data_IF_794603161293
#
_entry.id   IF_794603161293
#
_cell.length_a   1.000
_cell.length_b   1.000
_cell.length_c   1.000
_cell.angle_alpha   90.00
_cell.angle_beta   90.00
_cell.angle_gamma   90.00
#
_symmetry.space_group_name_H-M   'P 1'
#
loop_
_entity.id
_entity.type
_entity.pdbx_description
1 polymer ?
#
# COMPACT_ATOMS: atom_id res chain seq x y z
N UNK A 1 -11.01 5.29 17.50
CA UNK A 1 -11.84 4.83 16.89
C UNK A 1 -11.33 5.06 15.39
N UNK A 2 -11.61 3.79 14.64
CA UNK A 2 -10.78 4.18 13.10
C UNK A 2 -11.95 4.50 12.49
N UNK A 3 -12.04 5.68 11.57
CA UNK A 3 -12.87 5.63 10.14
C UNK A 3 -12.53 5.34 9.06
N UNK A 4 -13.36 5.16 8.22
CA UNK A 4 -12.67 5.55 7.08
C UNK A 4 -13.48 6.68 5.69
N UNK A 5 -12.74 7.17 5.19
CA UNK A 5 -12.80 8.05 4.59
C UNK A 5 -12.47 8.06 2.72
N UNK A 6 -13.43 9.31 2.07
CA UNK A 6 -12.62 9.40 0.76
C UNK A 6 -11.77 10.55 0.10
N UNK A 7 -11.46 11.03 -0.93
CA UNK A 7 -11.03 11.88 -1.36
C UNK A 7 -11.40 11.84 -3.01
N UNK A 8 -11.70 12.90 -3.86
CA UNK A 8 -11.92 12.02 -4.78
C UNK A 8 -10.96 13.50 -5.46
N UNK A 9 -10.09 13.44 -6.36
CA UNK A 9 -9.25 14.51 -7.38
C UNK A 9 -9.66 14.43 -8.75
N UNK A 10 -10.89 15.54 -8.81
CA UNK A 10 -11.04 15.03 -10.38
C UNK A 10 -9.81 16.53 -11.40
N UNK A 11 -9.57 15.27 -12.32
CA UNK A 11 -8.09 16.41 -12.86
C UNK A 11 -8.91 17.08 -14.15
N UNK A 12 -8.69 17.76 -14.67
CA UNK A 12 -9.18 17.78 -16.17
C UNK A 12 -7.58 18.67 -17.12
N UNK A 13 -7.06 18.05 -17.64
CA UNK A 13 -5.46 18.63 -18.17
C UNK A 13 -4.51 19.14 -17.09
N UNK A 14 -4.00 20.35 -16.97
CA UNK A 14 -3.82 20.75 -15.77
C UNK A 14 -4.35 21.51 -14.75
N UNK A 15 -5.60 20.99 -14.65
CA UNK A 15 -6.39 22.10 -13.60
C UNK A 15 -7.14 20.47 -12.74
N UNK A 16 -7.08 20.88 -11.27
CA UNK A 16 -8.22 20.30 -10.33
C UNK A 16 -8.98 20.61 -9.67
N UNK A 17 -10.16 20.24 -9.56
CA UNK A 17 -11.32 20.71 -8.92
C UNK A 17 -11.11 20.62 -6.87
N UNK A 18 -11.37 21.79 -6.50
CA UNK A 18 -11.28 22.07 -5.34
C UNK A 18 -12.36 22.56 -4.84
N UNK A 19 -12.98 22.73 -3.65
CA UNK A 19 -14.14 23.18 -2.78
C UNK A 19 -13.92 24.46 -1.96
N UNK A 20 -14.22 25.34 -1.71
CA UNK A 20 -14.55 26.01 -0.02
C UNK A 20 -15.48 25.70 0.24
N UNK A 21 -15.31 25.07 2.02
CA UNK A 21 -15.94 24.08 2.46
C UNK A 21 -16.66 25.21 3.52
N UNK A 22 -18.17 25.10 2.95
CA UNK A 22 -19.11 26.01 3.73
C UNK A 22 -19.44 25.89 5.68
N UNK A 23 -19.63 24.38 5.79
CA UNK A 23 -19.82 24.48 7.04
C UNK A 23 -18.86 22.67 7.67
N UNK A 24 -18.88 22.36 8.94
CA UNK A 24 -18.44 21.46 9.34
C UNK A 24 -16.83 21.73 9.76
N UNK A 25 -16.19 20.75 9.69
CA UNK A 25 -14.56 20.69 10.32
C UNK A 25 -13.92 21.09 8.53
N UNK A 26 -13.04 22.14 9.30
CA UNK A 26 -12.25 22.82 7.96
C UNK A 26 -13.13 23.64 6.94
N UNK A 27 -14.03 24.31 7.88
CA UNK A 27 -15.14 25.26 6.92
C UNK A 27 -13.73 26.69 6.58
N UNK A 28 -14.31 27.27 5.40
CA UNK A 28 -13.67 28.08 4.90
C UNK A 28 -12.10 27.62 4.04
N UNK A 29 -11.68 26.06 4.22
CA UNK A 29 -10.85 25.70 3.43
C UNK A 29 -11.11 25.16 2.31
N UNK A 30 -10.37 25.16 1.61
CA UNK A 30 -9.93 24.66 0.06
C UNK A 30 -9.68 22.87 0.01
N UNK A 31 -10.74 22.35 -0.05
CA UNK A 31 -10.45 20.49 0.02
C UNK A 31 -10.94 20.11 -1.59
N UNK A 32 -10.59 18.42 -1.85
CA UNK A 32 -11.22 17.99 -2.63
C UNK A 32 -12.55 17.50 -2.23
N UNK A 33 -13.44 16.89 -3.02
CA UNK A 33 -14.70 16.48 -2.51
C UNK A 33 -14.37 14.98 -2.16
N UNK A 34 -14.99 14.68 -0.83
CA UNK A 34 -14.97 13.34 -0.35
C UNK A 34 -16.17 13.66 1.01
N UNK A 35 -15.86 12.74 1.36
CA UNK A 35 -16.58 12.05 2.64
C UNK A 35 -16.36 10.46 3.75
N UNK A 36 -17.08 9.86 3.95
CA UNK A 36 -17.05 9.23 4.85
C UNK A 36 -17.47 7.69 3.60
N UNK A 37 -17.40 6.53 4.13
CA UNK A 37 -17.45 5.39 3.27
C UNK A 37 -18.84 4.72 4.24
N UNK A 38 -19.62 4.70 3.47
CA UNK A 38 -21.00 4.36 4.43
C UNK A 38 -20.90 2.68 4.34
N UNK A 39 -21.70 2.28 5.72
CA UNK A 39 -21.76 0.62 5.84
C UNK A 39 -22.50 -0.23 4.43
N UNK A 40 -21.43 -1.21 3.73
CA UNK A 40 -22.23 -1.51 2.79
C UNK A 40 -21.64 -1.16 1.50
N UNK A 41 -20.65 -0.13 1.50
CA UNK A 41 -19.94 0.45 0.79
C UNK A 41 -18.75 0.56 0.53
N UNK A 42 -18.12 0.51 -1.06
CA UNK A 42 -17.21 0.54 -1.21
C UNK A 42 -16.12 1.60 -1.16
N UNK A 43 -15.13 2.30 -0.61
CA UNK A 43 -14.59 3.63 -0.65
C UNK A 43 -14.47 3.98 -1.96
N UNK A 44 -14.34 2.89 -3.37
CA UNK A 44 -14.45 3.85 -4.56
C UNK A 44 -15.76 4.58 -4.66
N UNK A 45 -16.70 3.56 -3.96
CA UNK A 45 -18.28 3.71 -4.94
C UNK A 45 -18.66 5.08 -3.57
N UNK A 46 -18.03 5.86 -2.09
CA UNK A 46 -18.01 6.51 -1.30
C UNK A 46 -17.41 7.70 -2.26
N UNK A 47 -16.04 7.58 -2.97
CA UNK A 47 -15.52 9.04 -3.77
C UNK A 47 -16.33 8.98 -4.64
N UNK A 48 -16.92 8.30 -5.47
CA UNK A 48 -17.51 8.51 -7.08
C UNK A 48 -18.97 9.41 -6.12
N UNK A 49 -20.03 8.86 -5.12
CA UNK A 49 -20.97 9.11 -4.44
C UNK A 49 -20.60 10.93 -4.01
N UNK A 50 -19.70 11.18 -3.46
CA UNK A 50 -19.70 12.34 -2.79
C UNK A 50 -19.30 13.64 -3.96
N UNK A 51 -18.52 13.17 -4.51
CA UNK A 51 -17.92 13.76 -5.96
C UNK A 51 -19.37 14.26 -6.62
N UNK A 52 -20.39 13.77 -6.50
CA UNK A 52 -20.97 13.78 -6.99
C UNK A 52 -22.62 14.92 -6.10
N UNK A 53 -22.41 14.68 -4.70
CA UNK A 53 -23.18 14.89 -3.68
C UNK A 53 -22.48 17.04 -3.48
N UNK A 54 -21.13 16.74 -3.27
CA UNK A 54 -21.03 18.02 -2.83
C UNK A 54 -20.70 18.64 -4.16
N UNK A 55 -20.15 18.13 -5.95
CA UNK A 55 -19.79 19.02 -6.82
C UNK A 55 -20.43 18.94 -7.72
N UNK A 56 -21.30 18.21 -7.63
CA UNK A 56 -22.28 17.89 -9.04
C UNK A 56 -21.96 17.21 -10.38
N UNK A 57 -20.45 16.41 -10.36
CA UNK A 57 -20.17 16.03 -11.21
C UNK A 57 -19.85 14.23 -11.13
N UNK A 58 -20.65 13.86 -12.36
CA UNK A 58 -20.94 12.33 -12.25
C UNK A 58 -19.39 11.65 -12.90
N UNK A 59 -18.89 11.12 -12.05
CA UNK A 59 -17.57 10.14 -12.25
C UNK A 59 -17.84 8.64 -13.14
N UNK A 60 -17.76 8.43 -14.39
CA UNK A 60 -17.83 7.20 -14.41
C UNK A 60 -16.73 6.29 -14.39
N UNK A 61 -15.54 6.63 -13.76
CA UNK A 61 -14.49 5.84 -13.79
C UNK A 61 -13.47 6.95 -12.56
N UNK A 62 -12.69 5.87 -11.79
CA UNK A 62 -11.70 6.44 -10.78
C UNK A 62 -10.86 5.23 -10.65
N UNK A 63 -9.12 5.83 -10.59
CA UNK A 63 -8.44 4.82 -10.01
C UNK A 63 -7.87 4.79 -8.59
N UNK A 64 -7.35 4.06 -7.69
CA UNK A 64 -6.77 4.76 -6.46
C UNK A 64 -5.13 5.36 -6.57
N UNK A 65 -4.69 6.51 -5.93
CA UNK A 65 -3.96 7.06 -6.52
C UNK A 65 -3.05 7.08 -5.01
N UNK A 66 -4.02 6.55 -3.67
CA UNK A 66 -3.32 6.70 -2.42
C UNK A 66 -4.49 6.45 -1.16
N UNK A 67 -3.56 6.60 0.11
CA UNK A 67 -3.98 5.98 1.29
C UNK A 67 -3.07 7.12 1.71
N UNK A 68 -4.07 7.63 2.83
CA UNK A 68 -3.46 8.67 4.16
C UNK A 68 -4.43 8.31 5.13
N UNK A 69 -3.43 7.94 6.58
CA UNK A 69 -3.70 7.78 7.53
C UNK A 69 -3.56 9.02 8.24
N UNK A 70 -4.80 9.94 8.90
CA UNK A 70 -4.83 10.63 9.87
C UNK A 70 -4.34 10.54 11.13
N UNK A 71 -3.56 10.34 11.60
CA UNK A 71 -3.34 9.99 13.40
C UNK A 71 -3.45 10.83 14.39
N UNK A 72 -4.47 10.25 15.78
CA UNK A 72 -4.76 11.61 16.99
C UNK A 72 -5.09 12.65 16.47
N UNK A 73 -6.19 12.49 15.32
CA UNK A 73 -6.85 13.63 15.28
C UNK A 73 -8.56 13.77 16.00
N UNK A 74 -8.13 15.23 16.45
CA UNK A 74 -9.03 15.33 17.47
C UNK A 74 -9.88 15.83 16.67
N UNK A 75 -11.52 14.98 17.23
CA UNK A 75 -12.59 15.28 16.65
C UNK A 75 -13.59 15.30 18.26
N UNK A 76 -14.21 16.49 18.05
CA UNK A 76 -14.56 16.38 19.52
C UNK A 76 -14.06 16.04 20.57
N UNK A 77 -12.84 16.63 20.92
CA UNK A 77 -11.74 16.41 21.94
C UNK A 77 -11.69 15.03 21.98
N UNK A 78 -11.79 14.04 21.24
CA UNK A 78 -10.97 12.34 21.38
C UNK A 78 -10.33 12.50 20.39
N UNK A 79 -9.58 11.41 20.63
CA UNK A 79 -8.22 11.03 19.21
C UNK A 79 -8.91 10.41 18.77
N UNK A 80 -9.07 10.51 17.53
CA UNK A 80 -9.59 9.29 15.83
C UNK A 80 -8.39 9.30 15.18
N UNK A 81 -8.54 8.11 14.83
CA UNK A 81 -7.50 7.59 13.21
C UNK A 81 -8.56 7.73 12.31
N UNK A 82 -8.34 8.15 11.36
CA UNK A 82 -9.34 8.69 10.11
C UNK A 82 -8.29 7.96 8.62
N UNK A 83 -8.96 7.04 8.13
CA UNK A 83 -8.12 6.08 7.25
C UNK A 83 -8.72 6.93 5.69
N UNK A 84 -8.10 7.56 4.94
CA UNK A 84 -8.59 8.38 3.86
C UNK A 84 -7.91 7.87 2.64
N UNK A 85 -9.02 7.36 1.75
CA UNK A 85 -8.58 6.73 0.64
C UNK A 85 -8.68 7.27 -0.82
N UNK A 86 -7.17 8.06 -1.51
CA UNK A 86 -7.26 8.78 -2.22
C UNK A 86 -7.49 8.24 -3.34
N UNK A 87 -8.85 8.79 -4.45
CA UNK A 87 -8.81 8.58 -5.57
C UNK A 87 -8.82 9.64 -6.92
N UNK A 88 -8.90 9.17 -8.10
CA UNK A 88 -8.35 9.86 -9.58
C UNK A 88 -9.76 10.10 -10.06
N UNK A 89 -9.49 10.90 -10.93
CA UNK A 89 -10.71 10.81 -11.98
C UNK A 89 -10.33 11.59 -13.03
N UNK A 90 -10.34 11.28 -14.36
CA UNK A 90 -9.94 12.33 -15.31
C UNK A 90 -11.22 11.86 -16.62
N UNK A 91 -12.45 11.10 -16.26
CA UNK A 91 -13.68 10.37 -16.69
C UNK A 91 -14.56 10.86 -16.49
N UNK A 92 -15.41 11.82 -15.95
CA UNK A 92 -16.29 12.74 -15.69
C UNK A 92 -16.80 13.42 -16.47
N UNK A 93 -18.57 13.74 -16.67
CA UNK A 93 -19.13 14.40 -17.48
C UNK A 93 -19.68 15.75 -16.15
N UNK A 94 -19.93 16.83 -16.83
CA UNK A 94 -20.40 17.76 -16.20
C UNK A 94 -19.47 19.30 -15.76
N UNK A 95 -19.46 20.03 -15.04
CA UNK A 95 -19.08 20.95 -14.69
C UNK A 95 -19.45 21.32 -12.74
N UNK A 96 -18.35 21.42 -12.32
CA UNK A 96 -18.96 21.54 -11.00
C UNK A 96 -19.39 22.99 -10.68
N UNK A 97 -21.11 22.43 -9.69
CA UNK A 97 -21.50 23.55 -9.47
C UNK A 97 -21.56 23.17 -7.61
N UNK A 98 -21.57 24.80 -7.67
CA UNK A 98 -22.08 25.05 -6.02
C UNK A 98 -23.42 24.37 -5.18
N UNK A 99 -23.09 23.61 -4.49
CA UNK A 99 -23.82 23.06 -3.37
C UNK A 99 -24.22 23.12 -1.78
N UNK A 100 -24.93 22.87 -0.97
CA UNK A 100 -24.75 23.14 0.35
C UNK A 100 -23.56 23.26 1.33
N UNK A 101 -22.65 22.03 0.54
CA UNK A 101 -21.24 22.09 1.53
C UNK A 101 -20.11 22.44 0.54
N UNK A 102 -20.16 22.35 -0.41
CA UNK A 102 -18.87 22.86 -1.24
C UNK A 102 -18.87 23.93 -2.12
N UNK A 103 -17.99 24.88 -2.43
CA UNK A 103 -18.04 26.42 -3.77
C UNK A 103 -17.21 25.58 -4.28
N UNK A 104 -17.43 25.13 -5.42
CA UNK A 104 -16.27 24.45 -6.21
C UNK A 104 -15.74 25.42 -7.30
N UNK A 105 -14.09 25.25 -7.63
CA UNK A 105 -13.75 25.96 -8.83
C UNK A 105 -12.67 25.17 -9.55
N UNK A 106 -12.03 25.28 -10.68
CA UNK A 106 -11.06 24.82 -11.55
C UNK A 106 -9.80 25.55 -10.48
N UNK A 107 -8.48 24.80 -10.16
CA UNK A 107 -7.25 25.52 -9.88
C UNK A 107 -5.61 24.80 -10.78
N UNK A 108 -5.51 25.40 -10.92
CA UNK A 108 -3.74 25.05 -11.82
C UNK A 108 -3.17 24.10 -10.98
N UNK A 109 -2.76 23.10 -11.16
CA UNK A 109 -2.04 21.82 -10.85
C UNK A 109 -0.65 22.92 -10.01
N UNK A 110 0.01 23.49 -11.09
CA UNK A 110 1.35 23.87 -11.07
C UNK A 110 1.35 24.90 -9.75
N UNK A 111 -0.03 25.89 -9.32
CA UNK A 111 0.10 26.89 -8.50
C UNK A 111 -0.90 26.51 -7.63
N UNK A 112 -1.63 25.37 -6.83
CA UNK A 112 -2.30 25.65 -5.84
C UNK A 112 -2.32 26.09 -4.81
N UNK A 113 -3.45 26.90 -4.17
CA UNK A 113 -3.06 27.74 -3.19
C UNK A 113 -3.23 26.65 -2.06
N UNK A 114 -1.74 26.20 -1.71
CA UNK A 114 -1.89 25.15 -0.26
C UNK A 114 -1.92 26.13 0.80
N UNK A 115 -1.96 27.64 1.20
CA UNK A 115 -2.02 27.93 2.19
C UNK A 115 -3.70 28.00 2.69
N UNK A 116 -4.43 27.83 1.82
CA UNK A 116 -5.62 27.87 1.67
C UNK A 116 -6.83 26.39 2.08
N UNK A 117 -5.23 25.60 1.83
CA UNK A 117 -5.81 24.02 1.78
C UNK A 117 -5.44 23.83 3.05
N UNK A 118 -5.73 22.30 3.80
CA UNK A 118 -4.74 21.43 4.72
C UNK A 118 -3.52 21.37 4.66
N UNK A 119 -2.72 21.31 5.77
CA UNK A 119 -1.55 21.63 5.52
C UNK A 119 -0.87 20.18 5.19
N UNK A 120 -1.72 19.33 5.04
CA UNK A 120 -0.80 17.49 4.62
C UNK A 120 -0.58 18.10 2.76
N UNK A 121 -1.28 18.62 2.31
CA UNK A 121 -1.53 18.85 0.99
C UNK A 121 -0.70 19.07 0.28
N UNK A 122 0.35 19.98 0.88
CA UNK A 122 1.45 19.88 0.13
C UNK A 122 2.87 19.59 0.17
N UNK A 123 2.54 18.09 1.35
CA UNK A 123 3.41 17.10 0.88
C UNK A 123 3.16 15.87 0.23
N UNK A 124 1.78 15.19 0.04
CA UNK A 124 1.28 14.66 -0.86
C UNK A 124 0.84 14.82 -2.04
N UNK A 125 0.31 15.86 -2.13
CA UNK A 125 -0.58 16.03 -3.68
C UNK A 125 0.40 16.04 -5.02
N UNK A 126 1.63 16.99 -4.90
CA UNK A 126 2.70 17.10 -5.81
C UNK A 126 2.89 16.11 -6.55
N UNK A 127 3.50 14.65 -5.42
CA UNK A 127 3.62 13.18 -5.93
C UNK A 127 2.50 12.50 -6.71
N UNK A 128 1.52 12.92 -6.56
CA UNK A 128 -0.46 12.63 -6.87
C UNK A 128 0.01 12.96 -8.27
N UNK A 129 0.26 14.26 -8.49
CA UNK A 129 0.05 14.79 -9.26
C UNK A 129 1.37 14.50 -10.85
N UNK A 130 2.26 13.89 -10.25
CA UNK A 130 3.48 13.82 -11.02
C UNK A 130 3.02 12.49 -11.60
N UNK A 131 1.79 11.37 -11.00
CA UNK A 131 1.43 10.19 -11.39
C UNK A 131 1.90 9.14 -10.65
N UNK A 132 1.84 9.69 -9.05
CA UNK A 132 2.59 8.77 -8.03
C UNK A 132 1.40 8.50 -7.15
N UNK A 133 1.70 7.03 -7.03
CA UNK A 133 0.57 6.63 -5.77
C UNK A 133 1.19 6.56 -4.35
N UNK A 134 1.05 6.89 -3.65
CA UNK A 134 1.35 7.45 -1.88
C UNK A 134 0.84 6.61 -0.93
N UNK A 135 1.69 6.46 -0.06
CA UNK A 135 1.02 5.43 1.52
C UNK A 135 1.40 6.63 2.45
N UNK A 136 0.11 7.52 3.28
CA UNK A 136 1.35 8.49 4.34
C UNK A 136 0.32 8.18 5.11
N UNK A 137 1.29 8.80 6.24
CA UNK A 137 0.63 9.19 7.30
C UNK A 137 1.25 10.64 8.09
N UNK A 138 -0.20 11.10 8.95
CA UNK A 138 0.25 13.04 9.68
C UNK A 138 -0.36 12.29 10.75
N UNK A 139 0.53 12.72 11.95
CA UNK A 139 0.17 12.18 12.96
C UNK A 139 -0.32 13.93 14.02
N UNK A 140 -1.23 14.08 14.53
CA UNK A 140 -1.63 15.25 14.98
C UNK A 140 -1.79 15.41 16.22
N UNK A 141 -1.55 16.58 17.04
CA UNK A 141 -1.48 16.67 18.18
C UNK A 141 -2.98 17.64 18.88
N UNK A 142 -3.20 17.98 20.02
CA UNK A 142 -4.30 18.01 20.69
C UNK A 142 -5.11 19.67 19.62
N UNK A 143 -3.91 20.18 19.00
CA UNK A 143 -4.53 21.46 18.48
C UNK A 143 -4.70 21.52 17.05
N UNK A 144 -4.97 19.87 16.59
CA UNK A 144 -5.07 19.80 15.25
C UNK A 144 -3.98 20.11 14.35
N UNK A 145 -2.72 20.22 15.20
CA UNK A 145 -1.65 20.87 14.35
C UNK A 145 -1.01 19.20 14.00
N UNK A 146 -0.19 18.85 12.76
CA UNK A 146 0.70 17.76 12.53
C UNK A 146 1.85 18.08 13.05
N UNK A 147 2.52 16.95 13.90
CA UNK A 147 3.88 16.95 14.28
C UNK A 147 4.82 16.40 13.90
N UNK A 148 4.26 14.99 12.74
CA UNK A 148 5.23 13.78 12.71
C UNK A 148 4.09 13.55 11.66
N UNK A 149 5.06 13.28 10.42
CA UNK A 149 3.97 12.80 8.90
C UNK A 149 5.29 11.74 8.16
N UNK A 150 4.98 10.85 7.32
CA UNK A 150 5.46 9.94 6.48
C UNK A 150 4.78 9.82 5.49
N UNK A 151 5.24 10.05 3.93
CA UNK A 151 5.07 10.08 2.71
C UNK A 151 5.57 8.96 1.92
N UNK A 152 4.88 7.88 1.74
CA UNK A 152 6.02 6.79 0.79
C UNK A 152 5.40 6.62 -0.62
N UNK A 153 6.50 6.30 -1.20
CA UNK A 153 5.83 5.89 -2.89
C UNK A 153 5.11 4.66 -2.83
N UNK A 154 4.23 4.24 -3.37
CA UNK A 154 3.90 3.08 -3.60
C UNK A 154 4.44 2.24 -4.74
N UNK A 155 5.05 1.03 -4.59
CA UNK A 155 5.87 0.65 -5.66
C UNK A 155 4.45 0.76 -6.88
N UNK A 156 4.55 1.07 -7.80
CA UNK A 156 3.68 1.17 -8.90
C UNK A 156 4.18 -0.07 -10.06
N UNK A 157 5.15 -0.76 -10.02
CA UNK A 157 5.93 -1.48 -11.53
C UNK A 157 5.21 -3.02 -10.84
N UNK A 158 4.36 -3.82 -11.66
CA UNK A 158 4.40 -4.74 -11.40
C UNK A 158 5.52 -6.14 -11.61
N UNK A 159 5.82 -6.45 -10.82
CA UNK A 159 6.82 -7.62 -11.22
C UNK A 159 6.26 -8.91 -12.21
N UNK A 160 5.56 -9.66 -11.37
CA UNK A 160 5.00 -10.64 -12.11
C UNK A 160 2.97 -10.67 -11.60
N UNK A 161 2.66 -11.12 -11.97
CA UNK A 161 0.98 -11.52 -12.13
C UNK A 161 1.08 -13.06 -11.82
N UNK A 162 0.66 -13.96 -10.91
CA UNK A 162 0.68 -15.34 -10.62
C UNK A 162 -1.26 -15.27 -10.58
N UNK A 163 -1.41 -16.63 -10.85
CA UNK A 163 -2.92 -17.12 -11.03
C UNK A 163 -2.95 -18.88 -10.66
N UNK A 164 -4.20 -19.18 -10.90
CA UNK A 164 -3.91 -20.48 -10.23
C UNK A 164 -4.12 -21.22 -11.51
N UNK A 165 -4.25 -21.06 -13.17
CA UNK A 165 -4.38 -21.57 -13.99
C UNK A 165 -2.48 -21.63 -14.43
N UNK A 166 -1.92 -21.07 -13.70
CA UNK A 166 -0.35 -21.39 -13.85
C UNK A 166 0.61 -22.00 -13.02
N UNK A 167 -0.54 -23.02 -12.15
CA UNK A 167 -0.26 -23.90 -11.44
C UNK A 167 -1.27 -24.82 -12.05
N UNK A 168 -1.93 -25.26 -12.79
CA UNK A 168 -2.70 -26.13 -13.10
C UNK A 168 -4.35 -26.33 -12.35
N UNK A 169 -4.53 -25.13 -11.79
CA UNK A 169 -5.46 -25.34 -10.86
C UNK A 169 -6.83 -24.43 -11.02
N UNK A 170 -7.99 -24.94 -10.79
CA UNK A 170 -9.19 -24.03 -11.43
C UNK A 170 -9.36 -22.90 -10.92
N UNK A 171 -10.20 -21.94 -12.17
CA UNK A 171 -10.53 -20.37 -11.96
C UNK A 171 -12.08 -20.69 -12.10
N UNK A 172 -12.71 -20.70 -10.80
CA UNK A 172 -14.29 -21.29 -11.25
C UNK A 172 -14.95 -20.03 -10.49
N UNK A 173 -14.68 -18.72 -9.48
CA UNK A 173 -14.98 -17.97 -8.81
C UNK A 173 -15.14 -16.68 -9.43
N UNK A 174 -16.63 -15.75 -9.34
CA UNK A 174 -16.53 -14.53 -9.98
C UNK A 174 -15.12 -13.51 -9.40
N UNK A 175 -14.47 -13.57 -9.76
CA UNK A 175 -13.93 -12.31 -9.29
C UNK A 175 -13.93 -11.27 -9.05
N UNK A 176 -14.94 -10.40 -9.81
CA UNK A 176 -15.73 -9.25 -8.74
C UNK A 176 -15.76 -9.55 -7.39
N UNK A 177 -15.81 -10.50 -6.43
CA UNK A 177 -16.64 -11.00 -5.38
C UNK A 177 -15.36 -10.95 -4.40
N UNK A 178 -14.12 -10.56 -5.05
CA UNK A 178 -12.60 -11.45 -4.20
C UNK A 178 -12.08 -10.34 -3.02
N UNK A 179 -11.99 -10.45 -1.83
CA UNK A 179 -11.65 -9.49 -1.09
C UNK A 179 -9.87 -9.59 -1.50
N UNK A 180 -9.45 -7.93 -1.16
CA UNK A 180 -8.24 -7.76 -1.67
C UNK A 180 -7.32 -7.86 -0.19
N UNK A 181 -5.71 -8.62 -0.06
CA UNK A 181 -4.59 -8.73 0.80
C UNK A 181 -3.82 -8.02 0.58
N UNK A 182 -3.48 -6.70 1.21
CA UNK A 182 -2.08 -6.67 0.98
C UNK A 182 -0.79 -7.06 1.90
N UNK A 183 0.66 -7.07 1.47
CA UNK A 183 1.41 -7.49 2.37
C UNK A 183 2.65 -6.81 1.48
N UNK A 184 3.48 -6.40 2.53
CA UNK A 184 4.71 -5.80 2.67
C UNK A 184 6.46 -6.98 2.93
N UNK A 185 7.00 -7.09 1.73
CA UNK A 185 8.36 -8.34 1.83
C UNK A 185 9.40 -7.45 1.83
N UNK A 186 10.76 -7.81 2.31
CA UNK A 186 12.39 -7.80 2.15
C UNK A 186 13.03 -8.70 1.70
N UNK A 187 13.65 -8.66 0.65
CA UNK A 187 14.48 -9.30 0.08
C UNK A 187 15.40 -8.32 1.24
N UNK A 188 15.93 -9.00 2.66
CA UNK A 188 17.16 -8.40 3.27
C UNK A 188 18.53 -9.17 2.82
N UNK A 189 18.79 -7.75 3.06
CA UNK A 189 20.77 -8.27 2.50
C UNK A 189 21.21 -7.75 3.60
N UNK A 190 22.76 -8.23 4.25
CA UNK A 190 23.53 -8.03 5.10
C UNK A 190 24.54 -6.79 4.54
N UNK A 191 25.69 -6.19 5.35
CA UNK A 191 26.74 -5.70 4.81
C UNK A 191 27.67 -6.23 4.04
N UNK A 192 27.71 -7.28 3.97
CA UNK A 192 28.48 -8.52 2.92
C UNK A 192 27.63 -8.49 1.84
N UNK A 193 25.83 -8.67 1.67
CA UNK A 193 25.48 -8.92 0.50
C UNK A 193 25.36 -10.35 0.80
N UNK A 194 25.08 -10.87 1.84
CA UNK A 194 24.48 -12.30 1.89
C UNK A 194 22.73 -11.46 1.66
N UNK A 195 22.01 -13.05 1.87
CA UNK A 195 20.59 -13.06 1.79
C UNK A 195 20.05 -13.59 2.39
N UNK A 196 19.39 -13.12 3.01
CA UNK A 196 18.24 -14.01 4.65
C UNK A 196 17.05 -14.67 3.61
N UNK A 197 16.66 -15.56 3.97
CA UNK A 197 14.92 -16.19 3.67
C UNK A 197 14.69 -16.62 5.21
N UNK A 198 13.12 -16.73 5.06
CA UNK A 198 12.86 -17.53 6.41
C UNK A 198 12.44 -19.01 5.72
N UNK A 199 13.50 -20.32 6.25
CA UNK A 199 12.97 -21.29 5.80
C UNK A 199 11.70 -22.01 7.14
N UNK A 200 10.79 -22.41 6.34
CA UNK A 200 9.71 -22.86 7.17
C UNK A 200 9.83 -24.50 6.97
N UNK A 201 10.63 -24.77 7.42
CA UNK A 201 11.03 -26.27 7.74
C UNK A 201 10.13 -27.27 7.92
N UNK A 202 9.06 -27.16 8.37
CA UNK A 202 7.96 -28.37 8.91
C UNK A 202 6.82 -28.39 7.40
N UNK A 203 6.92 -27.16 6.84
CA UNK A 203 6.31 -27.15 5.42
C UNK A 203 7.29 -27.31 4.05
N UNK A 204 8.70 -27.28 4.44
CA UNK A 204 9.68 -27.57 3.15
C UNK A 204 9.54 -26.25 2.12
N UNK A 205 9.68 -25.39 2.30
CA UNK A 205 9.29 -23.97 1.57
C UNK A 205 10.46 -22.91 1.89
N UNK A 206 10.93 -22.06 1.69
CA UNK A 206 11.19 -20.51 1.66
C UNK A 206 10.34 -19.60 1.13
N UNK A 207 10.51 -18.48 2.17
CA UNK A 207 9.49 -17.64 2.28
C UNK A 207 10.69 -16.34 2.29
N UNK A 208 10.35 -14.83 1.80
CA UNK A 208 10.95 -13.95 1.78
C UNK A 208 10.79 -13.44 3.41
N UNK A 209 11.09 -12.66 4.40
CA UNK A 209 10.56 -11.87 5.45
C UNK A 209 9.51 -10.91 4.88
N UNK A 210 8.43 -11.17 5.71
CA UNK A 210 7.35 -10.05 5.59
C UNK A 210 6.11 -10.58 5.66
N UNK A 211 5.06 -10.08 5.95
CA UNK A 211 3.76 -10.41 6.06
C UNK A 211 2.55 -9.25 5.86
N UNK A 212 1.17 -9.75 6.52
CA UNK A 212 0.09 -8.57 6.06
C UNK A 212 0.63 -6.73 6.36
N UNK A 213 -0.09 -6.25 5.79
CA UNK A 213 -0.15 -4.80 6.14
C UNK A 213 -1.60 -4.39 7.17
N UNK A 214 -1.30 -4.16 8.14
CA UNK A 214 -2.48 -4.10 9.38
C UNK A 214 -3.37 -2.74 8.84
N UNK A 215 -4.68 -2.55 9.01
CA UNK A 215 -5.59 -1.46 8.91
C UNK A 215 -5.26 -0.48 9.43
N UNK A 216 -4.70 0.82 8.84
CA UNK A 216 -4.14 1.84 9.31
C UNK A 216 -2.16 1.72 9.40
N UNK A 217 -1.66 1.04 8.84
CA UNK A 217 -0.33 0.54 8.78
C UNK A 217 0.00 1.40 7.43
N UNK A 218 0.93 2.08 7.10
CA UNK A 218 1.68 1.92 6.14
C UNK A 218 2.79 0.70 5.47
N UNK A 219 3.09 0.96 4.38
CA UNK A 219 3.37 -0.22 3.91
C UNK A 219 5.02 -0.42 4.34
N UNK A 220 5.37 0.55 4.52
CA UNK A 220 6.78 0.46 4.73
C UNK A 220 6.90 -0.02 6.69
N UNK A 221 5.95 0.76 7.42
CA UNK A 221 5.64 0.70 8.97
C UNK A 221 5.75 -1.08 9.18
N UNK A 222 4.88 -1.85 7.81
CA UNK A 222 4.46 -3.52 7.95
C UNK A 222 5.87 -4.14 7.58
N UNK A 223 6.66 -3.90 7.06
CA UNK A 223 7.89 -3.68 6.32
C UNK A 223 8.92 -4.02 7.75
N UNK A 224 9.04 -2.91 8.40
CA UNK A 224 9.38 -3.08 9.92
C UNK A 224 9.48 -4.13 10.56
N UNK A 225 8.03 -4.21 10.81
CA UNK A 225 7.35 -4.70 12.22
C UNK A 225 7.71 -6.53 11.93
N UNK A 226 7.46 -6.93 10.21
CA UNK A 226 7.51 -8.10 9.84
C UNK A 226 8.63 -8.40 9.94
N UNK A 227 9.63 -7.66 9.75
CA UNK A 227 10.78 -8.37 9.05
C UNK A 227 11.85 -8.40 10.88
N UNK A 228 11.16 -7.35 11.85
CA UNK A 228 11.56 -7.73 13.13
C UNK A 228 11.28 -9.00 13.73
N UNK A 229 9.85 -9.08 13.72
CA UNK A 229 9.03 -10.17 14.30
C UNK A 229 9.30 -11.54 13.57
N UNK A 230 9.74 -11.57 12.62
CA UNK A 230 10.23 -13.18 11.83
C UNK A 230 11.31 -13.05 11.65
N UNK A 231 12.25 -12.28 11.27
CA UNK A 231 13.62 -12.47 11.02
C UNK A 231 14.72 -11.95 12.06
N UNK A 232 14.36 -10.90 12.88
CA UNK A 232 14.56 -10.55 14.33
C UNK A 232 15.65 -9.13 13.99
N UNK A 233 15.54 -8.82 12.81
CA UNK A 233 16.57 -7.83 12.57
C UNK A 233 15.73 -6.13 11.92
N UNK A 234 16.44 -4.93 12.94
CA UNK A 234 15.89 -3.46 12.05
C UNK A 234 16.47 -3.91 10.79
N UNK A 235 16.11 -2.68 10.11
CA UNK A 235 16.11 -2.68 8.90
C UNK A 235 16.49 -1.04 7.94
N UNK A 236 17.27 -1.27 7.24
CA UNK A 236 16.81 0.44 6.15
C UNK A 236 16.56 -0.01 5.22
N UNK A 237 15.61 0.43 4.51
CA UNK A 237 14.97 0.28 2.99
C UNK A 237 15.86 0.77 2.21
N UNK A 238 16.54 0.61 1.12
CA UNK A 238 17.38 1.02 0.51
C UNK A 238 16.65 1.35 -1.27
N UNK A 239 15.76 0.54 -1.56
CA UNK A 239 14.93 0.83 -3.13
C UNK A 239 13.43 -0.11 -2.80
N UNK A 240 12.31 0.69 -3.51
CA UNK A 240 11.63 -0.63 -3.92
C UNK A 240 12.05 -1.45 -5.11
N UNK A 241 11.36 -2.82 -5.41
CA UNK A 241 11.55 -3.49 -6.55
C UNK A 241 10.04 -3.84 -7.18
N UNK A 242 9.27 -3.14 -6.65
CA UNK A 242 7.88 -3.29 -7.35
C UNK A 242 6.80 -4.03 -6.32
N UNK A 243 5.76 -4.66 -7.41
CA UNK A 243 4.77 -5.60 -6.25
C UNK A 243 4.33 -6.98 -7.29
N UNK A 244 4.04 -7.57 -6.65
CA UNK A 244 3.33 -8.97 -7.28
C UNK A 244 2.14 -9.50 -6.78
N UNK A 245 1.00 -9.62 -7.90
CA UNK A 245 -0.11 -9.95 -7.48
C UNK A 245 -0.31 -11.28 -7.52
N UNK A 246 -0.88 -11.50 -6.93
CA UNK A 246 -1.54 -13.19 -7.00
C UNK A 246 -3.22 -13.09 -7.04
N UNK A 247 -4.09 -13.83 -8.00
CA UNK A 247 -5.24 -14.11 -7.98
C UNK A 247 -5.58 -15.71 -7.62
N UNK A 248 -6.43 -15.54 -6.74
CA UNK A 248 -6.08 -17.36 -5.72
C UNK A 248 -7.36 -17.64 -5.70
N UNK A 249 -8.25 -18.24 -6.43
CA UNK A 249 -9.83 -18.43 -6.83
C UNK A 249 -10.06 -19.37 -5.69
N UNK A 250 -9.00 -20.13 -5.36
CA UNK A 250 -8.92 -21.05 -3.45
C UNK A 250 -9.74 -20.31 -2.86
N UNK A 251 -9.61 -19.08 -2.69
CA UNK A 251 -9.91 -18.64 -1.38
C UNK A 251 -10.77 -17.49 -1.69
N UNK A 252 -10.98 -16.92 -3.45
CA UNK A 252 -11.65 -15.75 -3.41
C UNK A 252 -10.62 -14.38 -3.18
N UNK A 253 -9.86 -14.34 -3.60
CA UNK A 253 -8.79 -13.46 -3.50
C UNK A 253 -7.70 -12.68 -4.12
N UNK A 254 -7.62 -11.41 -4.19
CA UNK A 254 -6.41 -10.80 -4.57
C UNK A 254 -5.70 -10.70 -3.44
N UNK A 255 -4.09 -11.18 -3.95
CA UNK A 255 -2.40 -10.54 -2.79
C UNK A 255 -1.87 -10.21 -3.51
N UNK A 256 -1.65 -8.72 -3.23
CA UNK A 256 -0.75 -8.02 -3.61
C UNK A 256 0.32 -8.04 -2.76
N UNK A 257 1.58 -8.41 -2.85
CA UNK A 257 2.78 -8.10 -2.31
C UNK A 257 3.63 -7.28 -2.17
N UNK A 258 4.21 -6.12 -2.13
CA UNK A 258 4.86 -4.53 -2.22
C UNK A 258 6.33 -5.22 -1.38
N UNK A 259 6.98 -5.46 -2.49
CA UNK A 259 8.98 -5.68 -2.01
C UNK A 259 9.48 -4.56 -2.06
N UNK A 260 10.65 -4.83 -1.15
CA UNK A 260 11.80 -3.76 -0.93
C UNK A 260 13.20 -4.69 -1.24
N UNK A 261 14.06 -3.56 -1.48
CA UNK A 261 15.52 -4.48 -1.12
C UNK A 261 15.71 -3.47 0.14
N UNK A 262 16.28 -4.30 1.26
CA UNK A 262 16.31 -3.62 2.68
C UNK A 262 17.71 -4.29 2.97
N UNK A 263 18.43 -3.45 3.56
CA UNK A 263 19.52 -3.76 4.97
C UNK A 263 19.19 -4.03 6.40
N UNK A 264 20.09 -5.00 6.67
CA UNK A 264 20.02 -5.60 7.94
C UNK A 264 20.63 -4.77 8.93
N UNK A 265 20.35 -3.71 9.88
CA UNK A 265 21.36 -2.87 10.24
C UNK A 265 21.72 -3.81 12.21
N UNK A 266 20.61 -3.93 13.31
CA UNK A 266 20.81 -4.52 14.26
C UNK A 266 20.01 -5.69 14.64
N UNK A 267 20.58 -6.55 15.33
CA UNK A 267 19.55 -7.65 15.43
C UNK A 267 19.21 -7.52 16.50
N UNK A 268 17.76 -7.84 16.88
CA UNK A 268 16.84 -7.70 18.31
C UNK A 268 16.46 -8.32 19.05
N UNK A 269 16.61 -9.73 18.11
CA UNK A 269 15.58 -11.09 18.36
C UNK A 269 14.25 -10.78 17.20
N UNK A 270 13.71 -11.99 17.12
CA UNK A 270 13.09 -12.41 16.61
C UNK A 270 11.19 -12.55 17.63
N UNK A 271 10.20 -12.38 17.49
CA UNK A 271 9.33 -12.74 18.06
C UNK A 271 8.23 -13.55 17.05
N UNK A 272 8.64 -14.75 16.96
CA UNK A 272 7.39 -15.41 16.22
C UNK A 272 5.74 -15.84 16.69
N UNK A 273 4.56 -15.85 15.94
CA UNK A 273 3.63 -16.29 16.28
C UNK A 273 3.59 -17.66 16.55
N UNK A 274 2.74 -17.84 16.90
CA UNK A 274 1.83 -19.34 17.15
C UNK A 274 2.27 -20.52 15.97
N UNK A 275 1.70 -19.56 14.81
CA UNK A 275 1.31 -20.40 13.57
C UNK A 275 2.83 -20.52 12.77
N UNK A 276 3.55 -19.77 12.80
CA UNK A 276 4.93 -19.38 12.31
C UNK A 276 5.93 -20.60 13.28
N UNK A 277 5.66 -20.66 14.86
CA UNK A 277 6.33 -21.46 15.35
C UNK A 277 5.80 -23.28 14.95
N UNK A 278 4.54 -23.16 14.66
CA UNK A 278 4.36 -24.68 14.05
C UNK A 278 4.83 -25.09 12.46
N UNK A 279 5.00 -23.89 11.98
CA UNK A 279 5.48 -24.20 10.84
C UNK A 279 7.25 -24.24 10.76
N UNK A 280 7.79 -24.07 11.88
CA UNK A 280 9.05 -24.00 12.29
C UNK A 280 9.96 -22.96 11.70
N UNK A 281 9.41 -22.07 11.23
CA UNK A 281 10.41 -20.40 10.43
C UNK A 281 12.02 -20.65 10.86
N UNK A 282 12.92 -20.63 10.54
CA UNK A 282 14.27 -20.26 10.93
C UNK A 282 14.70 -19.45 9.88
N UNK A 283 15.73 -18.14 10.09
CA UNK A 283 16.31 -17.32 9.12
C UNK A 283 17.83 -18.02 8.87
N UNK A 284 18.06 -18.44 7.34
CA UNK A 284 18.79 -18.67 6.63
C UNK A 284 19.54 -17.46 5.93
N UNK A 285 20.88 -17.74 6.34
CA UNK A 285 21.86 -16.26 5.13
C UNK A 285 22.25 -17.32 4.26
N UNK A 286 21.97 -16.95 2.72
CA UNK A 286 22.78 -17.28 1.74
C UNK A 286 23.69 -16.20 1.70
N UNK A 287 24.84 -16.78 0.94
CA UNK A 287 25.97 -15.92 0.55
C UNK A 287 25.73 -15.11 -0.51
N UNK A 288 24.86 -15.08 -1.27
CA UNK A 288 24.55 -14.06 -2.24
C UNK A 288 23.27 -14.45 -2.67
N UNK A 289 22.76 -13.71 -3.75
CA UNK A 289 21.01 -13.82 -3.92
C UNK A 289 21.15 -14.94 -5.18
N UNK A 290 22.38 -15.07 -6.01
CA UNK A 290 22.03 -16.39 -6.98
C UNK A 290 21.71 -17.30 -5.60
N UNK A 291 23.00 -18.18 -4.80
CA UNK A 291 22.48 -19.04 -3.90
C UNK A 291 21.33 -19.21 -3.31
N UNK A 292 20.38 -18.17 -3.32
CA UNK A 292 19.28 -18.18 -2.74
C UNK A 292 18.56 -18.41 -3.22
N UNK A 293 18.07 -17.91 -4.97
CA UNK A 293 17.40 -18.16 -5.68
C UNK A 293 17.50 -19.43 -6.04
N UNK A 294 18.88 -20.55 -6.29
CA UNK A 294 18.79 -21.79 -6.04
C UNK A 294 18.26 -22.89 -5.12
N UNK A 295 18.51 -22.26 -3.78
CA UNK A 295 17.38 -22.91 -2.73
C UNK A 295 16.37 -22.73 -3.25
N UNK A 296 15.35 -21.68 -3.54
CA UNK A 296 13.93 -21.77 -3.82
C UNK A 296 13.54 -22.33 -5.49
N UNK A 297 14.43 -22.42 -5.99
CA UNK A 297 14.55 -23.23 -7.55
C UNK A 297 14.21 -24.82 -7.49
N UNK A 298 14.89 -24.43 -6.27
CA UNK A 298 14.68 -26.84 -5.64
C UNK A 298 14.15 -26.92 -5.09
N UNK A 299 12.94 -26.41 -5.00
CA UNK A 299 11.23 -26.99 -4.02
C UNK A 299 10.82 -27.44 -5.23
N UNK A 300 10.51 -28.49 -4.79
CA UNK A 300 9.54 -28.85 -6.02
C UNK A 300 7.82 -28.95 -5.01
N UNK A 301 6.79 -28.15 -5.83
CA UNK A 301 5.85 -27.71 -5.30
C UNK A 301 5.01 -28.55 -5.93
N UNK A 302 5.07 -29.44 -6.51
CA UNK A 302 3.98 -30.82 -7.39
C UNK A 302 2.79 -31.40 -6.56
N UNK A 303 3.47 -31.47 -5.02
CA UNK A 303 2.52 -32.48 -3.95
C UNK A 303 2.63 -31.07 -3.16
N UNK A 304 2.82 -30.28 -2.74
CA UNK A 304 2.81 -28.79 -2.22
C UNK A 304 1.23 -28.68 -1.69
N UNK A 305 1.02 -28.23 -0.28
CA UNK A 305 -0.26 -27.17 -0.28
C UNK A 305 -0.48 -26.52 -0.93
N UNK A 306 -1.18 -26.05 -1.31
CA UNK A 306 -1.97 -25.21 -2.16
C UNK A 306 -0.96 -23.66 -2.10
N UNK A 307 -0.60 -22.90 -1.23
CA UNK A 307 -0.32 -21.33 -0.88
C UNK A 307 1.01 -21.77 -1.22
N UNK A 308 1.98 -22.58 -0.71
CA UNK A 308 3.27 -22.91 -1.23
C UNK A 308 3.64 -22.67 -2.89
N UNK A 309 2.82 -23.13 -3.81
CA UNK A 309 2.82 -23.16 -5.02
C UNK A 309 3.01 -21.48 -5.23
N UNK A 310 2.08 -20.55 -4.93
CA UNK A 310 2.46 -19.22 -5.27
C UNK A 310 3.46 -18.73 -3.88
N UNK A 311 3.62 -18.70 -3.02
CA UNK A 311 5.28 -17.90 -2.21
C UNK A 311 6.07 -18.84 -2.73
N UNK A 312 6.89 -20.28 -3.53
CA UNK A 312 7.62 -20.30 -4.37
C UNK A 312 7.24 -19.23 -5.33
N UNK A 313 6.39 -19.35 -6.76
CA UNK A 313 6.52 -18.45 -7.29
C UNK A 313 6.70 -16.82 -6.96
N UNK A 314 6.03 -16.68 -6.13
CA UNK A 314 6.03 -15.08 -5.64
C UNK A 314 7.86 -14.35 -5.40
N UNK A 315 8.18 -15.43 -4.45
CA UNK A 315 9.10 -15.21 -3.94
C UNK A 315 10.79 -15.34 -4.86
N UNK A 316 10.62 -16.18 -5.82
CA UNK A 316 11.43 -16.37 -7.18
C UNK A 316 11.26 -15.16 -7.73
N UNK A 317 9.96 -14.74 -8.63
CA UNK A 317 10.06 -12.97 -8.85
C UNK A 317 10.78 -12.24 -8.31
N UNK A 318 10.41 -11.61 -6.80
CA UNK A 318 10.80 -10.89 -6.35
C UNK A 318 12.51 -11.07 -6.00
N UNK A 319 12.72 -11.85 -5.82
CA UNK A 319 14.29 -12.38 -5.63
C UNK A 319 15.36 -11.86 -7.01
N UNK A 320 14.24 -12.31 -8.04
CA UNK A 320 14.98 -11.84 -9.45
C UNK A 320 15.28 -10.83 -9.88
N UNK A 321 14.25 -9.95 -9.41
CA UNK A 321 14.08 -8.69 -9.31
C UNK A 321 14.79 -7.84 -8.49
N UNK A 322 15.38 -8.20 -7.53
CA UNK A 322 16.36 -8.07 -6.50
C UNK A 322 17.97 -8.23 -6.86
N UNK A 323 17.78 -9.51 -7.82
CA UNK A 323 19.31 -9.51 -8.42
C UNK A 323 19.75 -8.31 -9.49
N UNK A 324 18.60 -8.28 -10.34
CA UNK A 324 19.15 -7.32 -11.18
C UNK A 324 19.11 -5.64 -10.73
N UNK A 325 18.46 -5.43 -9.70
CA UNK A 325 18.84 -4.45 -9.04
C UNK A 325 20.23 -4.05 -8.16
N UNK A 326 20.63 -4.92 -7.53
CA UNK A 326 21.68 -5.42 -6.91
C UNK A 326 23.11 -5.61 -8.10
N UNK A 327 22.61 -5.73 -9.29
CA UNK A 327 23.93 -6.22 -10.53
C UNK A 327 24.48 -4.72 -10.73
N UNK A 328 23.00 -3.88 -10.92
CA UNK A 328 23.01 -2.62 -11.75
C UNK A 328 22.79 -1.65 -10.66
N UNK A 329 22.90 -1.63 -9.33
CA UNK A 329 23.14 -0.46 -8.53
C UNK A 329 24.17 -0.47 -7.82
N UNK A 330 24.91 -2.11 -7.70
CA UNK A 330 25.71 -1.96 -6.05
C UNK A 330 27.31 -3.17 -6.98
N UNK A 331 26.81 -4.10 -7.96
CA UNK A 331 27.09 -4.37 -8.88
C UNK A 331 28.07 -5.73 -8.63
N UNK A 332 26.63 -6.58 -7.49
CA UNK A 332 26.68 -7.97 -6.88
C UNK A 332 25.87 -8.63 -7.62
#
# INVERSE_FOLDING_TARGET
MIRHLTLMILKRGNKTCLGIKKRGFGAGKLTEPGGKVEPGETPKAAAIREAEEEVGIKVRDAHKVGQIVFRNLYYKGEPETDITHVYMSEDFDGEPVETDELIPGWYEINSLPYNKMWGDDEHWMPDVFRGKTIDAYFYYNENNTFTDFCVDIVPDECIEHFRDSDFGLPEDKDESTFDERTASRAVLIDKDYRVALINAKNRGYYKLPGGGIDPGELITEALHREVIEEAGWKIEPLCTLGYTHETRHKFGQYNISYAFLARATEFVGNNLMDDEEEDGFELEWFNNIDEAIAAVEKIDTTDMIYQAKFFTARELAILRAARKVLKEKYGQ
#
